data_IF_137839176570
#
_entry.id   IF_137839176570
#
_cell.length_a   1.000
_cell.length_b   1.000
_cell.length_c   1.000
_cell.angle_alpha   90.00
_cell.angle_beta   90.00
_cell.angle_gamma   90.00
#
_symmetry.space_group_name_H-M   'P 1'
#
loop_
_entity.id
_entity.type
_entity.pdbx_description
1 polymer ?
#
# COMPACT_ATOMS: atom_id res chain seq x y z
N UNK A 1 7.90 7.50 0.91
CA UNK A 1 8.30 6.89 -0.58
C UNK A 1 9.98 6.73 -0.71
N UNK A 2 10.54 7.74 -0.25
CA UNK A 2 12.04 7.83 -0.07
C UNK A 2 12.72 6.29 0.77
N UNK A 3 12.00 6.73 2.02
CA UNK A 3 11.98 5.21 3.04
C UNK A 3 11.86 3.88 3.00
N UNK A 4 10.96 4.07 1.94
CA UNK A 4 10.35 2.30 1.37
C UNK A 4 11.37 2.03 0.78
N UNK A 5 11.56 2.85 -0.53
CA UNK A 5 12.41 2.42 -1.75
C UNK A 5 13.93 2.11 -1.53
N UNK A 6 14.59 3.27 -0.59
CA UNK A 6 16.00 2.73 -0.21
C UNK A 6 16.15 1.88 0.85
N UNK A 7 14.94 1.48 2.06
CA UNK A 7 14.88 0.31 2.35
C UNK A 7 14.69 -1.00 1.66
N UNK A 8 13.54 -0.76 0.61
CA UNK A 8 14.27 -2.13 -0.07
C UNK A 8 14.87 -2.22 -1.26
N UNK A 9 15.77 -1.16 -1.71
CA UNK A 9 17.10 -1.38 -2.38
C UNK A 9 17.94 -1.74 -1.62
N UNK A 10 18.29 -1.63 -0.57
CA UNK A 10 19.03 -2.43 0.47
C UNK A 10 18.67 -3.85 1.11
N UNK A 11 17.52 -3.48 0.97
CA UNK A 11 17.12 -5.15 0.95
C UNK A 11 16.98 -6.31 0.20
N UNK A 12 16.71 -5.90 -0.96
CA UNK A 12 16.28 -6.81 -2.38
C UNK A 12 18.34 -7.07 -2.41
N UNK A 13 19.09 -6.25 -2.81
CA UNK A 13 20.46 -6.62 -3.09
C UNK A 13 21.44 -7.18 -2.30
N UNK A 14 21.32 -7.12 -0.43
CA UNK A 14 22.80 -7.78 0.54
C UNK A 14 21.63 -7.99 2.06
N UNK A 15 20.73 -7.96 2.25
CA UNK A 15 20.11 -8.60 3.30
C UNK A 15 20.09 -10.19 3.21
N UNK A 16 19.86 -11.00 1.98
CA UNK A 16 20.10 -12.72 2.18
C UNK A 16 21.08 -13.31 2.56
N UNK A 17 22.11 -12.24 2.86
CA UNK A 17 23.21 -12.73 3.37
C UNK A 17 23.89 -12.62 4.94
N UNK A 18 22.69 -12.00 5.53
CA UNK A 18 22.42 -11.72 7.07
C UNK A 18 21.54 -12.57 7.53
N UNK A 19 20.52 -13.22 7.04
CA UNK A 19 19.75 -14.18 7.09
C UNK A 19 20.33 -14.98 8.23
N UNK A 20 21.54 -15.43 8.06
CA UNK A 20 21.88 -16.31 8.34
C UNK A 20 22.59 -16.07 10.25
N UNK A 21 22.73 -14.76 10.29
CA UNK A 21 23.15 -13.84 11.46
C UNK A 21 22.10 -13.69 12.52
N UNK A 22 20.83 -13.58 11.85
CA UNK A 22 19.47 -13.57 12.23
C UNK A 22 19.11 -14.73 13.07
N UNK A 23 19.65 -16.45 12.51
CA UNK A 23 18.79 -17.21 12.90
C UNK A 23 20.31 -17.71 14.13
N UNK A 24 21.33 -17.16 14.43
CA UNK A 24 22.53 -17.48 14.90
C UNK A 24 22.14 -16.92 16.67
N UNK A 25 21.03 -15.66 16.57
CA UNK A 25 20.92 -14.81 17.83
C UNK A 25 19.77 -15.58 18.27
N UNK A 26 18.72 -16.28 17.40
CA UNK A 26 17.66 -16.93 17.85
C UNK A 26 18.18 -18.07 18.64
N UNK A 27 18.80 -18.71 18.35
CA UNK A 27 18.99 -20.09 18.95
C UNK A 27 20.45 -20.33 20.40
N UNK A 28 20.29 -19.18 20.99
CA UNK A 28 21.24 -18.87 21.82
C UNK A 28 20.82 -18.33 23.22
N UNK A 29 19.26 -18.58 23.84
CA UNK A 29 19.24 -18.17 25.06
C UNK A 29 17.62 -19.54 25.50
N UNK A 30 18.39 -20.27 25.86
CA UNK A 30 17.21 -21.00 26.63
C UNK A 30 17.96 -21.33 27.96
N UNK A 31 18.43 -20.38 29.21
CA UNK A 31 18.38 -21.07 30.71
C UNK A 31 18.12 -20.21 31.56
N UNK A 32 17.00 -20.39 32.16
CA UNK A 32 16.97 -20.20 33.78
C UNK A 32 17.26 -18.73 34.12
N UNK A 33 16.28 -18.08 35.13
CA UNK A 33 16.06 -17.30 36.42
C UNK A 33 14.43 -16.89 36.01
N UNK A 34 13.54 -17.48 37.03
CA UNK A 34 12.65 -16.44 37.66
C UNK A 34 12.90 -15.30 38.70
N UNK A 35 11.95 -14.28 38.41
CA UNK A 35 11.21 -13.96 39.44
C UNK A 35 10.40 -12.65 38.95
N UNK A 36 9.09 -13.13 39.20
CA UNK A 36 7.84 -12.65 39.26
C UNK A 36 7.39 -11.05 39.93
N UNK A 37 6.92 -9.94 39.12
CA UNK A 37 6.52 -8.85 39.37
C UNK A 37 5.13 -8.59 38.33
N UNK A 38 4.19 -8.84 38.98
CA UNK A 38 2.95 -8.42 38.22
C UNK A 38 2.89 -6.85 38.90
N UNK A 39 2.21 -5.96 38.22
CA UNK A 39 0.94 -5.63 37.86
C UNK A 39 0.57 -4.72 36.30
N UNK A 40 -0.27 -5.13 35.99
CA UNK A 40 -2.01 -5.23 35.82
C UNK A 40 -2.73 -4.92 34.99
N UNK A 41 -4.03 -5.58 34.84
CA UNK A 41 -5.13 -5.67 34.25
C UNK A 41 -5.03 -4.28 33.96
N UNK A 42 -6.03 -3.39 32.71
CA UNK A 42 -6.51 -3.78 31.61
C UNK A 42 -6.78 -2.48 31.18
N UNK A 43 -8.11 -2.66 30.03
CA UNK A 43 -7.83 -3.24 28.93
C UNK A 43 -7.69 -1.52 27.48
N UNK A 44 -7.20 -2.05 26.48
CA UNK A 44 -7.98 -1.65 24.97
C UNK A 44 -7.61 -2.73 24.21
N UNK A 45 -8.25 -3.62 23.97
CA UNK A 45 -8.55 -3.88 22.52
C UNK A 45 -8.83 -2.87 21.47
N UNK A 46 -7.87 -1.92 21.03
CA UNK A 46 -8.41 -1.54 20.07
C UNK A 46 -8.82 -2.29 18.99
N UNK A 47 -10.11 -2.12 18.64
CA UNK A 47 -10.89 -3.35 17.48
C UNK A 47 -9.43 -2.67 16.22
N UNK A 48 -9.05 -3.61 15.52
CA UNK A 48 -8.01 -3.16 14.56
C UNK A 48 -9.71 -2.86 13.24
N UNK A 49 -9.66 -1.33 13.35
CA UNK A 49 -10.47 -0.57 12.26
C UNK A 49 -10.12 -1.73 10.81
N UNK A 50 -10.90 -2.32 10.65
CA UNK A 50 -10.75 -3.17 9.11
C UNK A 50 -11.54 -2.44 8.17
N UNK A 51 -11.42 -2.35 6.99
CA UNK A 51 -12.21 -2.01 5.62
C UNK A 51 -13.62 -2.38 5.59
N UNK A 52 -14.87 -2.11 5.22
CA UNK A 52 -15.60 -2.38 5.91
C UNK A 52 -15.95 -2.95 3.68
N UNK A 53 -17.21 -3.11 3.39
CA UNK A 53 -17.82 -3.69 2.24
C UNK A 53 -18.43 -2.17 1.92
N UNK A 54 -18.57 -2.01 0.13
CA UNK A 54 -18.91 -0.95 -0.25
C UNK A 54 -20.57 -1.45 -1.22
N UNK A 55 -21.47 -0.89 -0.85
CA UNK A 55 -22.52 -1.42 -1.35
C UNK A 55 -22.93 -3.06 -1.62
N UNK A 56 -22.55 -3.49 -1.25
CA UNK A 56 -22.54 -5.23 -1.20
C UNK A 56 -23.65 -5.82 -1.40
N UNK A 57 -24.99 -5.66 -1.62
CA UNK A 57 -25.87 -5.75 -1.25
C UNK A 57 -25.95 -7.43 -1.58
N UNK A 58 -26.93 -8.12 -1.25
CA UNK A 58 -26.57 -9.59 -2.41
C UNK A 58 -27.37 -9.79 -3.77
N UNK A 59 -27.74 -8.74 -4.35
CA UNK A 59 -27.54 -8.40 -5.84
C UNK A 59 -26.55 -8.09 -6.82
N UNK A 60 -25.74 -7.12 -5.88
CA UNK A 60 -24.59 -7.01 -6.46
C UNK A 60 -23.42 -7.94 -6.51
N UNK A 61 -23.46 -8.65 -5.34
CA UNK A 61 -22.65 -9.65 -5.02
C UNK A 61 -22.69 -10.41 -6.27
N UNK A 62 -24.24 -11.42 -6.42
CA UNK A 62 -24.54 -12.59 -7.59
C UNK A 62 -23.98 -11.89 -9.26
N UNK A 63 -24.81 -10.93 -9.33
CA UNK A 63 -24.32 -9.87 -10.35
C UNK A 63 -22.69 -9.74 -11.18
N UNK A 64 -22.02 -9.81 -9.92
CA UNK A 64 -20.44 -9.37 -9.81
C UNK A 64 -20.29 -11.02 -10.32
N UNK A 65 -20.57 -12.01 -9.67
CA UNK A 65 -19.98 -13.19 -9.45
C UNK A 65 -20.15 -13.86 -11.14
N UNK A 66 -21.53 -13.55 -11.46
CA UNK A 66 -22.32 -14.40 -13.25
C UNK A 66 -21.53 -13.43 -13.56
N UNK A 67 -21.17 -12.60 -14.20
CA UNK A 67 -20.40 -11.80 -14.77
C UNK A 67 -19.31 -11.90 -15.10
N UNK A 68 -18.07 -12.26 -14.09
CA UNK A 68 -17.10 -12.81 -13.92
C UNK A 68 -16.92 -14.33 -14.58
N UNK A 69 -18.36 -15.19 -14.09
CA UNK A 69 -18.35 -16.55 -14.53
C UNK A 69 -18.53 -16.44 -16.32
N UNK A 70 -18.91 -15.65 -16.50
CA UNK A 70 -19.49 -15.36 -18.26
C UNK A 70 -18.50 -14.72 -19.11
N UNK A 71 -17.79 -13.86 -18.41
CA UNK A 71 -16.96 -12.70 -19.13
C UNK A 71 -15.48 -13.39 -19.17
N UNK A 72 -14.91 -13.81 -17.69
CA UNK A 72 -13.39 -14.31 -17.79
C UNK A 72 -12.78 -14.71 -19.08
N UNK A 73 -13.71 -15.55 -19.99
CA UNK A 73 -12.71 -16.41 -20.88
C UNK A 73 -12.64 -15.20 -22.25
N UNK A 74 -13.65 -14.33 -22.07
CA UNK A 74 -14.11 -13.30 -23.49
C UNK A 74 -13.14 -12.00 -23.61
N UNK A 75 -13.03 -11.36 -22.01
CA UNK A 75 -13.10 -9.84 -21.87
C UNK A 75 -11.33 -9.99 -21.44
N UNK A 76 -10.46 -8.77 -22.01
CA UNK A 76 -8.91 -8.51 -21.27
C UNK A 76 -8.79 -8.79 -19.58
N UNK A 77 -8.08 -9.08 -19.71
CA UNK A 77 -7.62 -9.58 -18.07
C UNK A 77 -6.36 -9.31 -17.91
N UNK A 78 -5.79 -7.86 -17.28
CA UNK A 78 -4.50 -7.38 -16.81
C UNK A 78 -4.30 -7.87 -15.58
N UNK A 79 -3.63 -8.58 -14.77
CA UNK A 79 -3.18 -9.05 -13.47
C UNK A 79 -4.38 -9.98 -12.62
N UNK A 80 -4.92 -8.92 -11.77
CA UNK A 80 -5.93 -9.26 -10.99
C UNK A 80 -7.57 -8.69 -11.78
N UNK A 81 -7.29 -8.08 -12.67
CA UNK A 81 -8.33 -6.91 -13.16
C UNK A 81 -9.08 -7.52 -14.61
N UNK A 82 -10.52 -8.02 -14.46
CA UNK A 82 -11.04 -7.96 -15.06
C UNK A 82 -11.86 -6.84 -15.98
N UNK A 83 -11.48 -6.65 -17.16
CA UNK A 83 -12.64 -5.45 -18.15
C UNK A 83 -14.05 -5.83 -18.63
N UNK A 84 -14.95 -5.82 -17.39
CA UNK A 84 -16.47 -6.28 -17.34
C UNK A 84 -17.09 -5.72 -18.97
N UNK A 85 -16.84 -4.68 -19.00
CA UNK A 85 -17.51 -3.70 -20.06
C UNK A 85 -16.42 -2.20 -20.65
N UNK A 86 -16.97 -1.61 -21.60
CA UNK A 86 -16.40 -0.07 -21.86
C UNK A 86 -16.22 0.56 -20.64
N UNK A 87 -16.71 0.97 -19.66
CA UNK A 87 -16.94 1.94 -18.59
C UNK A 87 -16.63 0.89 -17.13
N UNK A 88 -16.40 -0.61 -16.97
CA UNK A 88 -16.17 -1.11 -16.03
C UNK A 88 -15.26 -2.36 -15.98
N UNK A 89 -14.97 -2.31 -14.51
CA UNK A 89 -13.90 -3.33 -14.39
C UNK A 89 -14.28 -4.17 -12.98
N UNK A 90 -13.58 -5.46 -12.60
CA UNK A 90 -13.50 -5.77 -11.64
C UNK A 90 -11.93 -6.50 -10.95
N UNK A 91 -11.53 -5.98 -9.96
CA UNK A 91 -10.10 -6.04 -9.55
C UNK A 91 -10.88 -7.35 -8.67
N UNK A 92 -10.17 -8.17 -8.62
CA UNK A 92 -10.29 -9.80 -7.64
C UNK A 92 -9.03 -10.73 -7.32
N UNK A 93 -9.19 -10.89 -5.88
CA UNK A 93 -8.10 -12.46 -5.78
C UNK A 93 -8.20 -12.50 -4.34
N UNK A 94 -7.43 -13.73 -3.85
CA UNK A 94 -6.80 -13.62 -2.48
C UNK A 94 -5.92 -12.20 -1.94
N UNK A 95 -5.17 -11.62 -2.55
CA UNK A 95 -4.42 -10.79 -2.38
C UNK A 95 -4.86 -9.19 -2.35
N UNK A 96 -5.99 -9.48 -2.93
CA UNK A 96 -6.73 -8.00 -2.76
C UNK A 96 -7.31 -7.58 -2.04
N UNK A 97 -7.40 -6.25 -1.10
CA UNK A 97 -7.88 -5.70 -0.26
C UNK A 97 -8.74 -4.65 -0.40
N UNK A 98 -10.15 -5.01 0.78
CA UNK A 98 -10.88 -4.08 0.54
C UNK A 98 -10.67 -2.38 1.23
N UNK A 99 -9.11 -2.38 1.89
CA UNK A 99 -8.42 -1.10 2.25
C UNK A 99 -8.31 -0.50 0.97
N UNK A 100 -7.78 -0.76 -0.22
CA UNK A 100 -7.83 -0.91 -1.72
C UNK A 100 -9.33 0.45 -1.65
N UNK A 101 -10.17 -0.12 -1.93
CA UNK A 101 -11.22 -0.21 -2.24
C UNK A 101 -11.79 0.96 -0.79
N UNK A 102 -11.55 1.60 0.23
CA UNK A 102 -11.88 2.23 1.02
C UNK A 102 -10.48 3.52 0.78
N UNK A 103 -9.22 3.23 0.12
CA UNK A 103 -8.81 4.35 -0.37
C UNK A 103 -9.38 5.43 -1.59
N UNK A 104 -9.49 4.17 -2.83
CA UNK A 104 -10.08 5.29 -3.63
C UNK A 104 -11.34 6.10 -3.14
N UNK A 105 -11.78 5.75 -2.79
CA UNK A 105 -13.13 6.45 -1.86
C UNK A 105 -12.73 8.02 -0.78
N UNK A 106 -11.88 7.28 -0.01
CA UNK A 106 -11.37 8.75 0.22
C UNK A 106 -10.55 9.37 0.14
N UNK A 107 -9.68 9.27 -1.47
CA UNK A 107 -9.07 10.05 -2.17
C UNK A 107 -10.02 10.88 -2.92
N UNK A 108 -11.38 10.18 -3.83
CA UNK A 108 -12.10 10.91 -4.12
C UNK A 108 -12.95 12.24 -3.38
N UNK A 109 -12.85 11.51 -2.11
CA UNK A 109 -13.54 12.45 -1.51
C UNK A 109 -12.84 14.23 -1.15
N UNK A 110 -11.39 13.93 -0.82
CA UNK A 110 -11.03 14.69 0.04
C UNK A 110 -9.42 15.80 -1.01
N UNK A 111 -9.48 14.94 -2.47
CA UNK A 111 -8.92 15.08 -3.44
C UNK A 111 -9.34 15.37 -5.23
N UNK A 112 -8.70 16.17 -5.76
CA UNK A 112 -8.92 16.35 -7.33
C UNK A 112 -7.79 15.08 -8.14
N UNK A 113 -7.41 14.28 -7.06
CA UNK A 113 -6.63 13.25 -8.12
C UNK A 113 -7.78 12.21 -8.48
N UNK A 114 -7.33 11.81 -9.55
CA UNK A 114 -8.58 11.22 -10.46
C UNK A 114 -8.33 9.53 -10.26
N UNK A 115 -9.01 9.13 -9.58
CA UNK A 115 -9.77 7.41 -9.24
C UNK A 115 -10.54 7.00 -9.81
N UNK A 116 -10.16 5.56 -9.81
CA UNK A 116 -11.34 4.82 -10.21
C UNK A 116 -12.49 4.66 -9.23
N UNK A 117 -13.64 5.05 -9.92
CA UNK A 117 -15.04 5.47 -8.76
C UNK A 117 -15.48 3.79 -8.50
N UNK A 118 -15.36 3.30 -7.06
CA UNK A 118 -15.96 2.08 -6.52
C UNK A 118 -17.68 2.26 -7.02
N UNK A 119 -17.78 0.96 -7.28
CA UNK A 119 -19.33 0.97 -7.24
C UNK A 119 -19.30 -0.37 -6.53
N UNK A 120 -18.90 -0.86 -6.39
CA UNK A 120 -19.25 -2.04 -5.19
C UNK A 120 -17.82 -2.69 -4.84
N UNK A 121 -17.73 -2.96 -3.49
CA UNK A 121 -16.48 -4.01 -2.20
C UNK A 121 -17.24 -5.24 -2.00
N UNK A 122 -16.66 -6.23 -1.73
CA UNK A 122 -16.96 -7.23 -0.82
C UNK A 122 -16.16 -8.41 -0.84
N UNK A 123 -16.01 -9.14 0.06
CA UNK A 123 -15.55 -10.16 0.45
C UNK A 123 -16.36 -11.84 0.20
N UNK A 124 -15.92 -12.32 -0.34
CA UNK A 124 -16.33 -13.93 -0.51
C UNK A 124 -15.54 -15.40 -0.81
N UNK A 125 -15.79 -16.28 0.31
CA UNK A 125 -14.69 -17.60 0.34
C UNK A 125 -12.79 -17.01 0.18
N UNK A 126 -12.63 -16.00 1.04
CA UNK A 126 -11.20 -15.88 0.68
C UNK A 126 -10.68 -14.71 -0.39
N UNK A 127 -11.85 -14.17 -0.94
CA UNK A 127 -11.30 -13.38 -1.99
C UNK A 127 -12.29 -11.93 -2.16
N UNK A 128 -11.48 -10.91 -2.34
CA UNK A 128 -12.20 -9.77 -2.42
C UNK A 128 -12.02 -9.35 -4.18
N UNK A 129 -13.37 -8.68 -4.08
CA UNK A 129 -13.88 -8.00 -5.58
C UNK A 129 -14.04 -6.64 -5.19
N UNK A 130 -13.76 -5.91 -5.99
CA UNK A 130 -13.53 -3.99 -6.46
C UNK A 130 -14.48 -4.58 -7.40
N UNK A 131 -15.77 -3.54 -7.95
CA UNK A 131 -16.45 -3.64 -9.06
C UNK A 131 -16.20 -1.85 -8.91
N UNK A 132 -15.35 -1.42 -10.32
CA UNK A 132 -15.13 0.08 -10.49
C UNK A 132 -15.23 0.37 -11.17
N UNK A 133 -15.26 1.69 -11.87
CA UNK A 133 -15.04 2.34 -13.10
C UNK A 133 -13.73 1.85 -13.77
N UNK A 134 -14.00 2.21 -14.92
CA UNK A 134 -12.47 1.34 -16.38
C UNK A 134 -12.08 3.15 -16.42
N UNK A 135 -11.30 3.41 -15.84
CA UNK A 135 -10.50 4.75 -16.78
C UNK A 135 -9.84 4.58 -18.34
N UNK A 136 -10.38 5.14 -19.06
CA UNK A 136 -9.61 5.14 -20.54
C UNK A 136 -8.87 5.61 -20.53
N UNK A 137 -7.54 5.68 -20.72
CA UNK A 137 -5.99 5.98 -20.51
C UNK A 137 -4.77 5.11 -20.76
N UNK A 138 -3.90 5.63 -21.36
CA UNK A 138 -2.61 4.29 -21.58
C UNK A 138 -1.52 5.05 -20.15
N UNK A 139 -1.00 3.99 -19.73
CA UNK A 139 -0.12 4.04 -18.90
C UNK A 139 1.42 5.27 -18.96
N UNK A 140 1.34 5.93 -18.39
CA UNK A 140 2.75 7.15 -18.96
C UNK A 140 3.53 6.65 -19.15
N UNK A 141 4.03 6.08 -18.93
CA UNK A 141 5.30 5.15 -19.17
C UNK A 141 5.26 4.35 -20.79
N UNK A 142 4.34 4.07 -21.44
CA UNK A 142 3.89 4.11 -22.71
C UNK A 142 3.86 5.18 -23.82
N UNK A 143 5.44 4.83 -24.12
CA UNK A 143 5.52 5.49 -25.25
C UNK A 143 6.33 7.03 -24.72
N UNK A 144 6.52 7.06 -23.60
CA UNK A 144 7.41 8.07 -22.54
C UNK A 144 8.71 8.94 -23.58
N UNK A 145 9.61 8.18 -23.91
CA UNK A 145 10.43 8.15 -24.72
C UNK A 145 10.27 9.10 -25.56
N UNK A 146 9.29 8.81 -26.30
CA UNK A 146 8.75 9.81 -27.93
C UNK A 146 8.14 10.81 -27.40
N UNK A 147 8.13 11.07 -26.35
CA UNK A 147 7.08 12.53 -26.24
C UNK A 147 8.15 13.77 -26.33
N UNK A 148 7.51 14.33 -26.40
CA UNK A 148 7.83 16.17 -26.97
C UNK A 148 8.53 16.58 -25.10
N UNK A 149 9.48 17.20 -25.46
CA UNK A 149 10.05 18.02 -23.87
C UNK A 149 8.27 18.47 -23.09
N UNK A 150 7.83 19.59 -24.58
CA UNK A 150 6.77 20.27 -23.48
C UNK A 150 5.82 19.38 -22.83
N UNK A 151 5.12 18.24 -23.33
CA UNK A 151 4.26 17.09 -23.30
C UNK A 151 4.96 16.61 -22.28
N UNK A 152 6.43 16.19 -21.97
CA UNK A 152 6.85 15.58 -20.98
C UNK A 152 6.76 16.63 -19.13
N UNK A 153 7.08 17.73 -19.24
CA UNK A 153 6.49 18.88 -18.36
C UNK A 153 5.55 18.91 -18.23
N UNK A 154 4.40 19.12 -18.87
CA UNK A 154 2.90 19.14 -18.33
C UNK A 154 2.86 18.16 -17.60
N UNK A 155 2.67 17.26 -17.71
CA UNK A 155 2.86 15.76 -17.15
C UNK A 155 3.20 15.79 -16.03
N UNK A 156 4.98 16.08 -15.82
CA UNK A 156 5.30 15.71 -14.59
C UNK A 156 4.60 17.05 -13.97
N UNK A 157 4.37 18.44 -14.42
CA UNK A 157 3.91 19.62 -13.24
C UNK A 157 2.33 19.19 -13.01
N UNK A 158 1.52 18.72 -13.25
CA UNK A 158 0.27 17.80 -13.01
C UNK A 158 0.62 17.10 -11.95
N UNK A 159 1.63 16.02 -12.19
CA UNK A 159 1.70 14.71 -10.97
C UNK A 159 2.49 15.29 -10.01
N UNK A 160 3.37 16.60 -10.06
CA UNK A 160 3.47 16.94 -8.72
C UNK A 160 2.38 17.95 -7.70
N UNK A 161 1.31 18.61 -8.91
CA UNK A 161 0.38 19.37 -8.33
C UNK A 161 -0.29 17.79 -7.39
N UNK A 162 -0.62 16.75 -7.89
CA UNK A 162 -1.76 15.88 -7.33
C UNK A 162 -0.68 14.77 -6.00
N UNK A 163 0.69 14.51 -6.21
CA UNK A 163 1.61 14.28 -5.04
C UNK A 163 1.30 15.65 -4.03
N UNK A 164 1.14 16.58 -4.36
CA UNK A 164 1.79 17.80 -3.00
C UNK A 164 0.26 17.80 -2.58
N UNK A 165 -0.92 17.47 -3.28
CA UNK A 165 -2.62 17.51 -2.93
C UNK A 165 -3.05 16.23 -1.88
N UNK A 166 -1.71 14.93 -2.36
CA UNK A 166 -2.27 13.90 -1.87
C UNK A 166 -1.63 13.98 -0.16
N UNK A 167 0.02 14.56 -0.26
CA UNK A 167 0.43 14.50 0.72
C UNK A 167 0.27 16.16 2.17
N UNK A 168 -0.56 16.83 1.48
CA UNK A 168 -1.33 17.81 1.91
C UNK A 168 -2.39 17.01 3.08
N UNK A 169 -3.21 16.20 3.03
CA UNK A 169 -4.01 15.15 3.34
C UNK A 169 -3.45 14.63 4.60
N UNK A 170 -4.20 15.78 5.43
CA UNK A 170 -3.38 15.34 7.48
C UNK A 170 -4.37 14.24 7.92
N UNK A 171 -3.46 13.32 8.95
CA UNK A 171 -4.27 12.31 9.32
C UNK A 171 -4.89 13.08 10.58
N UNK A 172 -5.92 12.50 11.30
CA UNK A 172 -6.75 12.39 12.58
C UNK A 172 -5.96 12.58 13.95
N UNK A 173 -5.69 13.00 14.83
CA UNK A 173 -5.16 13.59 15.91
C UNK A 173 -5.12 12.24 16.40
N UNK A 174 -3.50 11.88 16.90
CA UNK A 174 -3.56 10.63 17.91
C UNK A 174 -3.23 9.35 16.80
N UNK A 175 -3.06 9.60 15.63
CA UNK A 175 -2.51 8.62 15.00
C UNK A 175 -1.38 8.84 14.11
N UNK A 176 -0.54 7.78 14.11
CA UNK A 176 0.70 7.63 13.72
C UNK A 176 0.75 7.11 12.32
N UNK A 177 1.61 6.15 11.86
CA UNK A 177 1.59 5.31 10.29
C UNK A 177 0.58 4.03 10.28
N UNK A 178 -0.56 4.60 9.50
CA UNK A 178 -1.59 3.63 9.51
C UNK A 178 -1.94 3.64 7.77
N UNK A 179 -2.75 2.13 7.83
CA UNK A 179 -4.03 3.21 6.43
C UNK A 179 -5.25 4.07 6.63
N UNK A 180 -5.67 4.08 5.66
CA UNK A 180 -6.83 5.39 5.81
C UNK A 180 -8.19 4.65 6.49
N UNK A 181 -8.29 3.59 6.90
CA UNK A 181 -8.82 3.01 8.00
C UNK A 181 -8.29 3.28 9.64
N UNK A 182 -7.44 4.00 9.96
CA UNK A 182 -6.67 3.49 11.02
C UNK A 182 -6.16 2.10 11.14
N UNK A 183 -6.23 1.47 10.17
CA UNK A 183 -5.96 -0.30 10.90
C UNK A 183 -4.48 -0.59 10.16
N UNK A 184 -3.62 -1.72 10.11
CA UNK A 184 -2.28 -2.30 9.03
C UNK A 184 -3.07 -1.72 8.20
N UNK A 185 -1.70 -1.49 7.40
CA UNK A 185 -1.07 -1.31 6.21
C UNK A 185 -0.86 -2.74 5.70
N UNK A 186 -1.07 -2.62 3.49
CA UNK A 186 -0.44 -4.23 3.26
C UNK A 186 0.59 -3.50 2.30
N UNK A 187 1.59 -4.37 2.36
CA UNK A 187 3.00 -4.23 0.72
C UNK A 187 3.19 -5.56 0.83
N UNK A 188 3.49 -6.24 -0.49
CA UNK A 188 3.97 -7.49 -0.55
C UNK A 188 5.21 -7.59 -0.48
N UNK A 189 6.08 -6.57 -0.47
CA UNK A 189 7.33 -5.91 -0.38
C UNK A 189 7.88 -6.10 0.89
N UNK A 190 7.09 -5.57 1.79
CA UNK A 190 7.88 -5.93 3.06
C UNK A 190 7.61 -7.22 3.74
N UNK A 191 9.24 -7.40 4.08
CA UNK A 191 9.18 -8.69 4.48
C UNK A 191 8.61 -9.01 5.72
N UNK A 192 8.07 -10.17 6.16
CA UNK A 192 7.73 -10.31 7.40
C UNK A 192 6.70 -11.57 7.45
N UNK A 193 6.22 -12.34 8.78
CA UNK A 193 5.37 -13.58 8.85
C UNK A 193 3.74 -13.15 8.47
N UNK A 194 3.39 -11.83 7.82
CA UNK A 194 1.88 -11.29 6.83
C UNK A 194 2.29 -9.96 6.25
N UNK A 195 1.55 -10.45 4.91
CA UNK A 195 1.83 -8.84 4.36
C UNK A 195 1.19 -7.82 4.50
N UNK A 196 0.67 -7.53 6.18
CA UNK A 196 0.11 -6.45 7.12
C UNK A 196 0.71 -6.27 7.99
N UNK A 197 1.13 -4.77 8.14
CA UNK A 197 2.34 -4.89 8.96
C UNK A 197 1.59 -3.05 10.03
N UNK A 198 1.61 -3.15 11.20
CA UNK A 198 1.05 -2.22 11.69
C UNK A 198 -0.75 -2.01 12.23
N UNK A 199 -1.39 -1.45 12.48
CA UNK A 199 -0.79 0.20 12.49
C UNK A 199 0.71 0.68 13.86
N UNK A 200 1.11 2.02 13.21
CA UNK A 200 2.07 2.15 14.32
C UNK A 200 1.75 3.52 14.79
N UNK A 201 1.80 3.80 16.34
CA UNK A 201 1.84 4.70 16.96
C UNK A 201 3.03 6.30 16.30
N UNK A 202 4.42 5.64 16.24
CA UNK A 202 5.54 6.52 15.59
C UNK A 202 5.69 6.01 14.31
N UNK A 203 6.19 7.02 13.50
CA UNK A 203 7.10 6.84 12.31
C UNK A 203 8.48 6.03 12.53
N UNK A 204 8.97 6.65 13.66
CA UNK A 204 10.26 5.57 14.38
C UNK A 204 9.71 3.81 14.68
N UNK A 205 8.81 3.56 15.06
CA UNK A 205 8.04 2.06 14.85
C UNK A 205 7.70 1.78 13.40
N UNK A 206 7.70 2.11 13.28
CA UNK A 206 7.09 1.99 11.67
C UNK A 206 8.56 1.67 11.13
N UNK A 207 9.54 2.49 10.79
CA UNK A 207 11.03 1.95 10.35
C UNK A 207 11.86 1.16 11.06
N UNK A 208 11.67 0.81 12.19
CA UNK A 208 11.92 -0.12 13.27
C UNK A 208 11.69 -1.68 12.65
N UNK A 209 10.18 -1.23 12.31
CA UNK A 209 9.19 -2.47 11.61
C UNK A 209 9.88 -2.62 10.01
N UNK A 210 10.50 -1.69 9.22
CA UNK A 210 11.12 -1.90 8.30
C UNK A 210 12.19 -2.59 8.40
N UNK A 211 12.88 -2.43 9.23
CA UNK A 211 14.16 -3.11 9.13
C UNK A 211 14.43 -4.65 10.54
N UNK A 212 13.02 -4.68 10.70
CA UNK A 212 12.72 -6.19 11.57
C UNK A 212 13.36 -6.10 12.71
N UNK A 213 13.01 -4.66 13.62
CA UNK A 213 13.97 -4.52 15.11
C UNK A 213 15.78 -3.94 14.76
N UNK A 214 16.34 -4.07 13.79
CA UNK A 214 17.47 -4.12 13.64
C UNK A 214 17.97 -3.17 14.60
N UNK A 215 18.29 -2.94 15.66
CA UNK A 215 18.99 -1.78 15.86
C UNK A 215 20.34 -1.22 15.64
N UNK A 216 20.93 0.09 15.96
CA UNK A 216 22.25 0.18 15.73
C UNK A 216 23.11 -0.23 16.70
N UNK A 217 24.28 -1.22 15.83
CA UNK A 217 25.23 -2.43 16.33
C UNK A 217 26.36 -1.78 15.62
N UNK A 218 27.75 -1.29 16.39
CA UNK A 218 28.79 -1.40 15.65
C UNK A 218 29.35 -2.60 14.30
N UNK A 219 29.06 -3.46 14.84
CA UNK A 219 29.34 -4.60 13.56
C UNK A 219 28.62 -4.84 12.48
N UNK A 220 27.14 -4.46 12.42
CA UNK A 220 26.43 -4.13 11.12
C UNK A 220 27.51 -3.28 9.90
N UNK A 221 26.99 -3.86 8.92
CA UNK A 221 27.75 -3.01 7.39
C UNK A 221 27.51 -1.45 7.92
N UNK A 222 28.44 -0.72 7.48
CA UNK A 222 27.95 0.94 7.34
C UNK A 222 27.18 1.15 6.14
N UNK A 223 26.53 0.39 5.72
CA UNK A 223 25.26 0.98 4.64
C UNK A 223 24.06 0.53 5.61
N UNK A 224 23.95 -0.57 6.35
CA UNK A 224 22.81 -0.48 7.16
C UNK A 224 22.86 0.88 8.68
N UNK A 225 24.22 0.82 8.96
CA UNK A 225 24.38 1.83 9.58
C UNK A 225 23.64 3.38 9.32
N UNK A 226 23.80 3.43 7.90
CA UNK A 226 23.32 4.83 7.20
C UNK A 226 21.77 5.02 6.97
N UNK A 227 21.33 3.23 7.19
CA UNK A 227 19.86 3.36 6.48
C UNK A 227 19.27 3.27 7.99
N UNK A 228 20.04 3.35 9.62
CA UNK A 228 19.45 3.65 10.43
C UNK A 228 19.19 4.77 10.90
N UNK A 229 20.49 5.60 10.58
CA UNK A 229 20.46 6.78 10.54
C UNK A 229 19.96 7.61 10.11
N UNK A 230 19.40 7.34 9.00
CA UNK A 230 18.58 8.17 8.31
C UNK A 230 17.15 7.51 8.74
N UNK A 231 16.82 6.70 9.09
CA UNK A 231 15.03 5.95 9.98
C UNK A 231 15.21 6.85 11.25
N UNK A 232 16.00 7.03 11.95
CA UNK A 232 15.70 7.91 13.11
C UNK A 232 15.71 9.13 13.27
N UNK A 233 15.98 9.77 11.98
CA UNK A 233 15.92 11.21 11.69
C UNK A 233 13.95 11.41 12.01
N UNK A 234 13.38 12.96 12.48
CA UNK A 234 12.59 12.97 12.15
C UNK A 234 11.87 13.53 10.83
N UNK A 235 10.69 12.47 10.51
CA UNK A 235 10.07 12.29 9.17
C UNK A 235 9.07 13.08 9.31
N UNK A 236 8.32 14.06 8.50
CA UNK A 236 6.66 14.03 8.36
C UNK A 236 5.86 12.92 8.30
N UNK A 237 4.91 12.98 8.83
CA UNK A 237 3.92 12.12 8.46
C UNK A 237 2.88 12.50 7.40
N UNK A 238 2.42 12.25 6.33
CA UNK A 238 2.29 12.46 5.44
C UNK A 238 1.19 11.17 4.64
N UNK A 239 0.79 11.42 3.82
CA UNK A 239 -0.14 10.26 3.25
C UNK A 239 0.64 9.78 1.81
N UNK A 240 0.49 8.48 1.53
CA UNK A 240 1.42 8.41 0.31
C UNK A 240 0.90 7.29 -0.20
N UNK A 241 0.69 6.90 -1.77
CA UNK A 241 0.71 5.88 -2.41
C UNK A 241 0.90 4.82 -2.38
N UNK A 242 2.09 4.55 -1.88
CA UNK A 242 2.67 3.24 -1.64
C UNK A 242 3.50 2.59 -2.53
N UNK A 243 3.32 2.60 -4.23
CA UNK A 243 3.22 1.98 -5.14
C UNK A 243 3.22 3.22 -6.34
N UNK A 244 3.78 4.79 -6.10
CA UNK A 244 3.65 6.11 -7.18
C UNK A 244 4.31 5.18 -8.37
N UNK A 245 3.99 4.68 -9.49
CA UNK A 245 4.93 3.77 -10.38
C UNK A 245 4.58 4.72 -12.05
N UNK A 246 5.33 4.84 -13.22
CA UNK A 246 4.24 4.95 -14.50
C UNK A 246 3.71 3.84 -15.08
N UNK A 247 3.83 2.57 -14.27
CA UNK A 247 2.64 1.54 -14.28
C UNK A 247 0.94 2.11 -13.87
N UNK A 248 1.49 2.67 -13.22
CA UNK A 248 0.00 3.10 -12.20
C UNK A 248 -0.64 4.55 -12.48
N UNK A 249 -0.04 5.23 -13.37
CA UNK A 249 -0.56 6.99 -13.76
C UNK A 249 -0.94 6.76 -15.44
N UNK A 250 -2.41 6.76 -15.53
CA UNK A 250 -3.51 6.98 -16.88
C UNK A 250 -3.34 8.08 -17.36
N UNK A 251 -2.92 8.09 -18.42
CA UNK A 251 -2.60 9.60 -19.06
C UNK A 251 -3.70 9.68 -20.68
N UNK A 252 -4.26 10.94 -21.03
CA UNK A 252 -4.94 10.94 -22.34
C UNK A 252 -4.27 12.26 -23.08
N UNK A 253 -3.73 11.53 -24.01
CA UNK A 253 -3.02 13.17 -24.37
C UNK A 253 -1.86 13.59 -23.37
N UNK A 254 -1.86 15.02 -23.27
CA UNK A 254 -1.08 15.47 -21.85
C UNK A 254 -1.92 15.70 -20.94
N UNK A 255 -3.25 14.77 -20.90
CA UNK A 255 -3.64 14.81 -19.04
C UNK A 255 -3.86 13.76 -18.58
N UNK A 256 -3.45 13.68 -17.38
CA UNK A 256 -3.39 12.93 -16.14
C UNK A 256 -5.20 12.45 -15.89
N UNK A 257 -5.38 11.52 -16.79
CA UNK A 257 -7.04 11.27 -16.13
C UNK A 257 -6.78 9.95 -15.46
N UNK A 258 -5.93 9.36 -14.44
CA UNK A 258 -6.18 8.74 -13.26
C UNK A 258 -4.76 7.90 -12.62
N UNK A 259 -4.99 7.87 -11.64
CA UNK A 259 -3.98 7.16 -10.61
C UNK A 259 -4.57 6.08 -10.02
N UNK A 260 -3.88 4.46 -10.25
CA UNK A 260 -4.36 3.33 -9.58
C UNK A 260 -3.63 2.54 -9.08
N UNK A 261 -4.30 1.44 -8.70
CA UNK A 261 -3.20 0.47 -7.42
C UNK A 261 -3.06 1.32 -6.02
N UNK A 262 -4.42 1.39 -5.80
CA UNK A 262 -4.08 2.18 -4.25
C UNK A 262 -3.90 1.10 -2.98
N UNK A 263 -3.45 -0.18 -3.41
CA UNK A 263 -3.15 -0.92 -2.46
C UNK A 263 -2.55 -0.74 -1.06
N UNK A 264 -1.69 -0.63 -1.49
CA UNK A 264 -0.39 0.05 -0.46
C UNK A 264 -0.48 1.53 0.09
N UNK A 265 -1.45 2.18 0.13
CA UNK A 265 -1.35 3.37 -0.05
C UNK A 265 -1.54 3.24 1.78
N UNK A 266 -1.03 4.43 2.41
CA UNK A 266 -1.56 4.91 4.09
C UNK A 266 -1.09 6.45 4.65
#
# INVERSE_FOLDING_TARGET
MVCLFHAMQYQGRKFPQYIPFINSFASNTITMSSSQKKPSRSPSTASLNSSKPVNSNVVYRCLTLLAIRILKRIRPREGNVLMLTDGLCVKYGRRVQLSEASTMRFISQHTSIPVPRVLCAFTRSGRTYIVMERIKGDMIGRGWVKRSEDSKAKLLTQLAGKVREMRDLQPPPGIGVASVVRGSLFDCRVPGPSLRFGPFDTVQDFHRCLRMGMEFDSRLDPEIHDLIKQQSKSWPLVFTHGDLSSLNILVRGDDIVGIVDWETAG
#
